data_IF_511398092034
#
_entry.id   IF_511398092034
#
_cell.length_a   1.000
_cell.length_b   1.000
_cell.length_c   1.000
_cell.angle_alpha   90.00
_cell.angle_beta   90.00
_cell.angle_gamma   90.00
#
_symmetry.space_group_name_H-M   'P 1'
#
loop_
_entity.id
_entity.type
_entity.pdbx_description
1 polymer ?
#
# COMPACT_ATOMS: atom_id res chain seq x y z
N UNK A 1 -5.65 3.27 -8.16
CA UNK A 1 -6.03 4.56 -8.14
C UNK A 1 -5.75 5.67 -7.67
N UNK A 2 -5.92 5.63 -6.31
CA UNK A 2 -5.54 6.97 -4.94
C UNK A 2 -3.63 7.49 -5.48
N UNK A 3 -2.87 6.12 -5.84
CA UNK A 3 -1.38 6.78 -6.64
C UNK A 3 -1.70 8.07 -7.82
N UNK A 4 -2.50 6.96 -8.34
CA UNK A 4 -2.96 8.25 -9.89
C UNK A 4 -3.60 9.56 -9.55
N UNK A 5 -4.30 9.50 -8.87
CA UNK A 5 -4.83 10.57 -8.48
C UNK A 5 -4.35 11.53 -7.38
N UNK A 6 -3.26 10.81 -6.69
CA UNK A 6 -2.13 11.68 -6.02
C UNK A 6 -1.06 12.28 -6.71
N UNK A 7 -1.27 11.80 -8.43
CA UNK A 7 -0.49 12.34 -9.44
C UNK A 7 0.84 11.75 -10.04
N UNK A 8 1.54 10.92 -8.62
CA UNK A 8 2.74 10.05 -8.53
C UNK A 8 2.70 8.82 -8.98
N UNK A 9 1.50 8.68 -10.16
CA UNK A 9 1.58 7.32 -11.09
C UNK A 9 3.25 7.25 -11.85
N UNK A 10 3.36 8.33 -12.28
CA UNK A 10 4.77 8.44 -12.94
C UNK A 10 5.82 8.54 -12.37
N UNK A 11 5.93 8.95 -11.02
CA UNK A 11 6.51 9.22 -10.21
C UNK A 11 7.89 8.22 -9.25
N UNK A 12 6.16 6.84 -9.34
CA UNK A 12 6.74 5.03 -8.88
C UNK A 12 7.22 4.06 -10.01
N UNK A 13 8.38 3.57 -9.98
CA UNK A 13 8.37 2.43 -10.46
C UNK A 13 7.29 1.14 -10.52
N UNK A 14 6.94 1.06 -9.72
CA UNK A 14 6.36 -0.15 -9.36
C UNK A 14 5.29 0.20 -7.96
N UNK A 15 3.70 0.02 -8.14
CA UNK A 15 2.79 -0.23 -7.23
C UNK A 15 2.04 -0.82 -7.44
N UNK A 16 1.99 -2.06 -5.94
CA UNK A 16 0.90 -3.05 -6.41
C UNK A 16 0.57 -3.68 -4.32
N UNK A 17 -0.56 -4.40 -4.22
CA UNK A 17 -0.71 -4.85 -3.19
C UNK A 17 -0.83 -6.36 -3.30
N UNK A 18 0.26 -6.82 -2.27
CA UNK A 18 0.12 -8.34 -2.03
C UNK A 18 -0.57 -9.02 -0.61
N UNK A 19 -1.74 -9.98 -1.29
CA UNK A 19 -2.11 -10.31 -0.24
C UNK A 19 -1.19 -11.53 0.70
N UNK A 20 -0.97 -11.17 1.89
CA UNK A 20 -0.48 -11.87 2.47
C UNK A 20 -1.11 -13.47 2.91
N UNK A 21 -0.75 -14.41 2.89
CA UNK A 21 -1.47 -15.81 3.20
C UNK A 21 -1.47 -16.14 4.81
N UNK A 22 -1.49 -14.63 5.73
CA UNK A 22 -1.50 -14.91 7.39
C UNK A 22 -2.99 -14.18 7.27
N UNK A 23 -2.90 -14.04 8.86
CA UNK A 23 -4.29 -13.43 9.78
C UNK A 23 -3.94 -12.50 10.48
N UNK A 24 -4.33 -11.18 10.66
CA UNK A 24 -4.63 -10.71 11.74
C UNK A 24 -5.52 -10.16 12.01
N UNK A 25 -5.88 -9.95 13.08
CA UNK A 25 -6.99 -9.21 14.01
C UNK A 25 -7.73 -7.98 13.40
N UNK A 26 -8.52 -7.82 13.54
CA UNK A 26 -9.42 -6.59 13.41
C UNK A 26 -10.38 -6.48 14.64
N UNK A 27 -11.09 -4.86 14.27
CA UNK A 27 -12.35 -4.56 15.29
C UNK A 27 -13.58 -4.48 14.15
N UNK A 28 -14.51 -5.18 14.31
CA UNK A 28 -15.85 -4.79 13.38
C UNK A 28 -17.16 -4.83 14.69
N UNK A 29 -17.23 -3.39 14.95
CA UNK A 29 -18.56 -3.26 16.22
C UNK A 29 -17.90 -3.83 17.44
N UNK A 30 -18.11 -4.38 18.33
CA UNK A 30 -17.91 -5.25 19.22
C UNK A 30 -17.25 -6.50 19.23
N UNK A 31 -17.08 -6.86 17.99
CA UNK A 31 -16.29 -8.47 18.14
C UNK A 31 -14.69 -8.09 17.51
N UNK A 32 -14.23 -9.10 17.70
CA UNK A 32 -12.68 -9.24 16.62
C UNK A 32 -13.14 -10.37 15.77
N UNK A 33 -12.56 -9.81 14.51
CA UNK A 33 -12.10 -10.46 13.25
C UNK A 33 -11.40 -11.10 12.85
N UNK A 34 -11.21 -11.67 12.53
CA UNK A 34 -9.80 -12.11 11.62
C UNK A 34 -9.45 -12.54 10.08
N UNK A 35 -8.65 -10.90 9.45
CA UNK A 35 -8.66 -11.36 8.00
C UNK A 35 -7.41 -11.03 7.45
N UNK A 36 -6.98 -10.98 6.37
CA UNK A 36 -6.33 -11.02 5.53
C UNK A 36 -5.48 -9.20 5.49
N UNK A 37 -4.19 -9.37 5.78
CA UNK A 37 -3.81 -8.27 5.47
C UNK A 37 -3.48 -7.89 4.00
N UNK A 38 -3.10 -6.46 3.91
CA UNK A 38 -2.59 -6.15 2.37
C UNK A 38 -1.20 -5.20 2.94
N UNK A 39 -0.52 -5.75 2.05
CA UNK A 39 0.85 -5.60 1.68
C UNK A 39 0.91 -4.40 0.37
N UNK A 40 1.42 -2.96 0.85
CA UNK A 40 1.96 -2.05 0.05
C UNK A 40 2.99 -1.91 -0.33
N UNK A 41 3.43 -2.48 -2.10
CA UNK A 41 4.73 -2.50 -2.08
C UNK A 41 5.19 -0.73 -3.65
N UNK A 42 5.48 -0.40 -2.69
CA UNK A 42 5.42 0.83 -4.32
C UNK A 42 7.07 0.97 -3.81
N UNK A 43 7.98 1.18 -4.84
CA UNK A 43 9.11 1.30 -5.33
C UNK A 43 9.74 2.11 -6.10
N UNK A 44 10.50 3.29 -6.26
CA UNK A 44 10.95 3.78 -7.43
C UNK A 44 12.46 3.15 -7.91
N UNK A 45 12.83 3.45 -9.22
CA UNK A 45 14.19 2.66 -9.24
C UNK A 45 13.97 3.52 -10.75
N UNK A 46 16.18 4.01 -11.02
CA UNK A 46 16.19 4.33 -11.98
C UNK A 46 16.83 3.56 -13.43
N UNK A 47 17.29 2.55 -12.79
CA UNK A 47 17.27 1.38 -13.87
C UNK A 47 17.54 -0.09 -14.04
N UNK A 48 16.22 0.01 -13.04
CA UNK A 48 15.50 -1.55 -12.89
C UNK A 48 16.55 -2.56 -12.33
N UNK A 49 17.73 -2.42 -11.82
CA UNK A 49 18.12 -3.11 -10.93
C UNK A 49 18.45 -3.28 -9.14
N UNK A 50 18.50 -1.64 -8.98
CA UNK A 50 17.85 -1.29 -7.85
C UNK A 50 16.94 -0.70 -7.44
N UNK A 51 16.03 -1.00 -6.39
CA UNK A 51 15.18 0.09 -5.90
C UNK A 51 14.84 -0.15 -4.40
N UNK A 52 14.23 1.50 -4.67
CA UNK A 52 13.98 2.17 -3.36
C UNK A 52 12.84 2.13 -2.43
N UNK A 53 12.14 1.99 -1.30
CA UNK A 53 10.83 2.23 -0.88
C UNK A 53 10.84 3.74 -1.29
N UNK A 54 9.23 3.75 -2.19
CA UNK A 54 8.78 5.68 -2.49
C UNK A 54 8.27 5.96 -1.33
N UNK A 55 8.83 6.72 -0.59
CA UNK A 55 8.09 8.27 0.05
C UNK A 55 7.13 8.79 -0.12
N UNK A 56 6.03 7.83 0.40
CA UNK A 56 4.58 8.35 0.29
C UNK A 56 4.19 9.50 1.05
N UNK A 57 3.22 10.43 0.57
CA UNK A 57 2.90 11.32 1.28
C UNK A 57 1.98 10.06 2.58
N UNK A 58 1.72 10.72 3.73
CA UNK A 58 1.17 9.96 4.91
C UNK A 58 -0.46 10.21 4.43
N UNK A 59 -0.83 11.64 4.03
CA UNK A 59 -2.55 11.64 4.25
C UNK A 59 -3.06 10.13 2.65
N UNK A 60 -2.06 10.25 1.77
CA UNK A 60 -2.40 9.05 0.95
C UNK A 60 -2.34 7.66 1.08
N UNK A 61 -1.61 7.38 2.02
CA UNK A 61 -1.66 6.11 2.99
C UNK A 61 -2.34 6.30 3.74
N UNK A 62 -2.97 6.54 4.72
CA UNK A 62 -4.24 6.96 5.33
C UNK A 62 -5.39 6.38 4.45
N UNK A 63 -5.52 7.61 3.18
CA UNK A 63 -7.02 6.94 2.54
C UNK A 63 -6.60 5.70 1.76
N UNK A 64 -5.13 4.93 1.27
CA UNK A 64 -5.34 3.75 0.62
C UNK A 64 -5.47 2.85 2.22
N UNK A 65 -5.29 3.03 2.80
CA UNK A 65 -5.51 2.11 4.75
C UNK A 65 -7.42 2.25 4.28
N UNK A 66 -8.32 2.86 4.25
CA UNK A 66 -9.76 3.44 4.60
C UNK A 66 -10.01 2.45 3.61
N UNK A 67 -9.52 1.96 2.70
CA UNK A 67 -10.82 1.86 1.19
C UNK A 67 -10.83 0.34 1.41
#
# INVERSE_FOLDING_TARGET
EEVRDAGLYHDIWQAFAVLLPVRSVGVMGDKRTYAYPIVLRCVGSEDGMTADWSRLPYDLMERISNR
#
